data_IF_695895816798
#
_entry.id   IF_695895816798
#
_cell.length_a   1.000
_cell.length_b   1.000
_cell.length_c   1.000
_cell.angle_alpha   90.00
_cell.angle_beta   90.00
_cell.angle_gamma   90.00
#
_symmetry.space_group_name_H-M   'P 1'
#
loop_
_entity.id
_entity.type
_entity.pdbx_description
1 polymer ?
#
# COMPACT_ATOMS: atom_id res chain seq x y z
N UNK A 1 16.43 4.35 -18.48
CA UNK A 1 16.77 4.02 -17.39
C UNK A 1 16.39 4.95 -16.23
N UNK A 2 15.41 4.87 -15.51
CA UNK A 2 14.75 5.41 -14.80
C UNK A 2 15.54 5.65 -13.38
N UNK A 3 15.93 6.81 -13.39
CA UNK A 3 16.71 7.68 -12.19
C UNK A 3 16.14 6.84 -10.72
N UNK A 4 17.05 7.71 -9.49
CA UNK A 4 16.55 7.31 -8.16
C UNK A 4 15.42 8.06 -7.95
N UNK A 5 14.59 6.95 -7.05
CA UNK A 5 12.98 7.08 -6.66
C UNK A 5 13.11 7.85 -5.35
N UNK A 6 14.32 8.59 -4.68
CA UNK A 6 14.41 9.23 -3.35
C UNK A 6 15.35 10.46 -3.78
N UNK A 7 14.87 11.77 -3.33
CA UNK A 7 15.88 12.88 -3.05
C UNK A 7 16.25 12.83 -1.22
N UNK A 8 17.26 13.81 -1.54
CA UNK A 8 18.28 13.94 -0.10
C UNK A 8 17.22 14.45 0.82
N UNK A 9 16.09 14.98 0.54
CA UNK A 9 15.15 15.87 1.49
C UNK A 9 13.78 15.27 2.10
N UNK A 10 13.72 14.11 0.68
CA UNK A 10 11.96 13.49 1.07
C UNK A 10 11.11 14.10 0.77
N UNK A 11 10.85 15.28 -0.06
CA UNK A 11 9.90 15.79 -0.35
C UNK A 11 9.69 15.70 -1.86
N UNK A 12 10.35 15.39 -2.46
CA UNK A 12 9.59 15.53 -3.99
C UNK A 12 10.42 14.86 -5.16
N UNK A 13 10.31 13.58 -5.18
CA UNK A 13 11.49 12.63 -6.30
C UNK A 13 10.56 12.84 -8.27
N UNK A 14 11.81 13.43 -8.99
CA UNK A 14 11.30 13.57 -10.08
C UNK A 14 11.99 11.67 -10.93
N UNK A 15 11.14 11.08 -11.61
CA UNK A 15 11.61 10.12 -12.37
C UNK A 15 11.07 10.87 -13.62
N UNK A 16 12.63 10.72 -14.60
CA UNK A 16 13.08 11.32 -15.74
C UNK A 16 12.62 9.64 -16.65
N UNK A 17 11.73 10.21 -17.80
CA UNK A 17 11.79 9.26 -19.01
C UNK A 17 11.20 9.68 -20.04
N UNK A 18 12.09 9.03 -21.07
CA UNK A 18 11.69 9.67 -22.36
C UNK A 18 11.64 8.37 -23.61
N UNK A 19 10.07 8.71 -24.79
CA UNK A 19 9.83 8.15 -25.77
C UNK A 19 10.60 8.80 -26.88
N UNK A 20 10.15 8.48 -27.90
CA UNK A 20 10.17 9.35 -29.65
C UNK A 20 8.41 8.73 -30.36
N UNK A 21 7.61 10.03 -30.45
CA UNK A 21 6.40 10.48 -30.70
C UNK A 21 6.25 11.32 -32.13
N UNK A 22 5.40 11.30 -32.83
CA UNK A 22 5.43 11.90 -33.80
C UNK A 22 4.29 13.09 -33.40
N UNK A 23 4.67 14.34 -32.88
CA UNK A 23 3.72 14.74 -32.68
C UNK A 23 2.86 15.92 -33.83
N UNK A 24 2.00 16.19 -33.64
CA UNK A 24 1.24 16.79 -34.51
C UNK A 24 0.34 18.42 -33.95
N UNK A 25 0.83 19.43 -34.41
CA UNK A 25 0.71 20.61 -34.14
C UNK A 25 -0.34 21.70 -35.00
N UNK A 26 -1.42 21.85 -34.44
CA UNK A 26 -1.95 23.53 -35.72
C UNK A 26 -1.02 24.36 -35.71
N UNK A 27 -1.74 25.31 -36.76
CA UNK A 27 -1.15 26.46 -37.01
C UNK A 27 -0.76 27.88 -35.91
N UNK A 28 -1.56 27.36 -34.75
CA UNK A 28 -0.97 27.98 -33.69
C UNK A 28 -0.07 27.41 -32.71
N UNK A 29 0.37 26.71 -33.11
CA UNK A 29 1.27 25.19 -32.16
C UNK A 29 0.59 24.81 -31.29
N UNK A 30 -0.59 24.62 -31.25
CA UNK A 30 -1.42 23.44 -30.23
C UNK A 30 -1.34 21.85 -30.91
N UNK A 31 -1.14 21.16 -30.32
CA UNK A 31 -0.96 19.77 -30.42
C UNK A 31 -2.67 19.40 -30.88
N UNK A 32 -2.78 18.69 -32.20
CA UNK A 32 -3.89 18.58 -32.46
C UNK A 32 -4.49 17.11 -31.77
N UNK A 33 -3.78 16.32 -31.50
CA UNK A 33 -4.44 14.75 -30.32
C UNK A 33 -3.09 14.25 -30.15
N UNK A 34 -3.11 13.76 -28.98
CA UNK A 34 -2.32 12.99 -28.03
C UNK A 34 -2.01 11.68 -28.80
N UNK A 35 -0.61 11.14 -29.35
CA UNK A 35 -0.43 10.13 -29.84
C UNK A 35 -1.00 8.53 -29.37
N UNK A 36 -0.78 7.71 -29.55
CA UNK A 36 -1.38 6.65 -28.80
C UNK A 36 -0.05 5.95 -28.21
N UNK A 37 0.99 6.41 -28.61
CA UNK A 37 2.60 6.00 -28.22
C UNK A 37 2.74 6.66 -26.95
N UNK A 38 1.80 7.90 -26.48
CA UNK A 38 2.25 8.47 -24.89
C UNK A 38 1.39 8.10 -24.24
N UNK A 39 0.14 7.45 -25.16
CA UNK A 39 -0.96 6.83 -24.05
C UNK A 39 -0.17 5.18 -23.49
N UNK A 40 0.23 4.86 -24.78
CA UNK A 40 0.63 3.40 -24.38
C UNK A 40 2.76 3.78 -22.89
N UNK A 41 2.93 4.62 -23.31
CA UNK A 41 3.99 5.05 -22.35
C UNK A 41 3.56 5.18 -21.26
N UNK A 42 2.73 6.20 -20.93
CA UNK A 42 1.86 6.31 -19.72
C UNK A 42 1.31 5.30 -18.80
N UNK A 43 1.07 4.04 -19.54
CA UNK A 43 0.21 3.06 -18.93
C UNK A 43 1.57 2.27 -18.41
N UNK A 44 2.52 1.97 -19.14
CA UNK A 44 3.65 1.49 -18.90
C UNK A 44 4.76 1.91 -17.83
N UNK A 45 4.48 3.23 -17.79
CA UNK A 45 4.86 3.87 -16.73
C UNK A 45 4.57 3.62 -15.40
N UNK A 46 3.38 4.34 -15.52
CA UNK A 46 2.55 4.87 -14.23
C UNK A 46 1.86 3.87 -13.60
N UNK A 47 0.80 2.72 -14.36
CA UNK A 47 0.39 1.67 -14.43
C UNK A 47 1.30 0.18 -14.12
N UNK A 48 2.86 0.17 -14.66
CA UNK A 48 3.63 -1.04 -14.54
C UNK A 48 5.08 -0.68 -13.55
N UNK A 49 5.62 0.55 -13.76
CA UNK A 49 6.87 0.70 -12.75
C UNK A 49 6.55 1.10 -11.65
N UNK A 50 6.27 2.87 -12.05
CA UNK A 50 5.53 3.81 -10.44
C UNK A 50 4.89 3.01 -9.78
N UNK A 51 3.40 2.20 -10.06
CA UNK A 51 2.81 1.49 -9.62
C UNK A 51 3.28 0.70 -8.25
N UNK A 52 4.02 -0.28 -9.04
CA UNK A 52 4.69 -1.08 -8.15
C UNK A 52 6.13 -0.46 -7.44
N UNK A 53 7.00 0.19 -7.61
CA UNK A 53 7.70 1.21 -6.99
C UNK A 53 6.83 1.76 -5.93
N UNK A 54 5.97 2.55 -5.35
CA UNK A 54 4.55 3.01 -4.73
C UNK A 54 4.49 1.49 -3.95
N UNK A 55 3.89 0.49 -4.38
CA UNK A 55 3.36 -0.20 -3.60
C UNK A 55 4.56 -0.93 -2.49
N UNK A 56 5.67 -0.83 -3.24
CA UNK A 56 6.72 -1.67 -2.49
C UNK A 56 7.51 -0.57 -1.48
N UNK A 57 7.68 0.71 -1.95
CA UNK A 57 7.65 1.76 -0.46
C UNK A 57 6.22 1.95 0.53
N UNK A 58 5.01 1.26 -0.05
CA UNK A 58 3.82 1.58 1.02
C UNK A 58 4.37 0.39 2.12
N UNK A 59 5.00 -1.01 1.50
CA UNK A 59 4.89 -1.96 2.26
C UNK A 59 6.32 -1.69 3.08
N UNK A 60 7.09 -1.18 2.85
CA UNK A 60 8.62 -0.63 3.77
C UNK A 60 8.01 0.06 4.58
N UNK A 61 6.80 1.23 5.17
CA UNK A 61 6.83 2.03 5.77
C UNK A 61 5.44 2.62 5.42
N UNK A 62 4.41 2.77 6.94
CA UNK A 62 3.13 3.18 6.71
C UNK A 62 3.33 5.24 6.30
N UNK A 63 2.10 5.07 5.40
CA UNK A 63 2.29 6.40 4.56
C UNK A 63 1.56 5.55 3.37
N UNK A 64 1.27 7.06 2.76
CA UNK A 64 0.74 7.32 1.21
C UNK A 64 1.55 8.32 0.37
N UNK A 65 2.19 7.82 -0.61
CA UNK A 65 2.80 8.81 -1.24
C UNK A 65 1.80 9.04 -2.22
N UNK A 66 1.96 10.11 -2.51
CA UNK A 66 0.62 11.01 -3.06
C UNK A 66 0.94 11.02 -4.18
N UNK A 67 -0.39 11.66 -5.30
CA UNK A 67 -0.35 11.24 -7.09
C UNK A 67 1.18 11.84 -7.70
N UNK A 68 1.02 11.21 -8.81
CA UNK A 68 2.34 11.22 -9.64
C UNK A 68 1.43 12.24 -10.77
N UNK A 69 2.09 13.78 -10.93
CA UNK A 69 2.11 14.48 -11.73
C UNK A 69 3.16 14.47 -12.93
N UNK A 70 2.38 13.84 -14.32
CA UNK A 70 3.02 13.27 -15.22
C UNK A 70 3.41 15.08 -16.07
N UNK A 71 4.19 15.29 -16.34
CA UNK A 71 4.85 16.29 -16.89
C UNK A 71 5.37 15.60 -18.33
N UNK A 72 4.77 15.83 -20.10
CA UNK A 72 5.51 15.97 -21.19
C UNK A 72 6.17 16.66 -21.98
N UNK A 73 7.04 16.88 -22.05
CA UNK A 73 8.12 18.40 -22.88
C UNK A 73 8.54 17.32 -24.18
N UNK A 74 8.38 18.30 -25.20
CA UNK A 74 8.62 18.16 -26.59
C UNK A 74 10.11 18.73 -26.46
N UNK A 75 11.02 18.37 -26.87
CA UNK A 75 12.63 18.38 -27.41
C UNK A 75 12.94 19.70 -28.06
N UNK A 76 13.03 20.85 -27.98
CA UNK A 76 12.98 21.84 -29.89
C UNK A 76 14.16 22.27 -29.76
N UNK A 77 14.55 22.77 -31.16
CA UNK A 77 15.50 23.38 -30.96
C UNK A 77 15.55 25.12 -30.08
N UNK A 78 15.11 25.32 -29.56
CA UNK A 78 14.89 26.61 -28.78
C UNK A 78 14.73 25.86 -27.10
N UNK A 79 14.49 24.47 -26.93
CA UNK A 79 14.41 24.07 -25.77
C UNK A 79 13.31 22.88 -25.53
N UNK A 80 12.99 22.57 -23.86
CA UNK A 80 11.69 21.77 -24.12
C UNK A 80 10.13 22.93 -23.87
N UNK A 81 9.38 22.37 -24.58
CA UNK A 81 8.20 22.94 -24.80
C UNK A 81 7.25 21.81 -23.73
N UNK A 82 6.55 22.38 -23.18
CA UNK A 82 5.45 21.64 -22.19
C UNK A 82 4.31 21.10 -23.07
N UNK A 83 4.23 19.89 -23.67
CA UNK A 83 2.75 19.70 -24.71
C UNK A 83 1.83 19.38 -23.48
N UNK A 84 1.91 18.99 -22.60
CA UNK A 84 0.49 18.47 -21.50
C UNK A 84 1.14 18.15 -19.54
N UNK A 85 0.34 18.30 -19.49
CA UNK A 85 0.72 17.75 -17.60
C UNK A 85 -0.69 16.65 -17.77
N UNK A 86 -0.65 15.62 -16.94
CA UNK A 86 -1.54 14.72 -16.83
C UNK A 86 -1.19 14.19 -15.19
N UNK A 87 -2.30 14.37 -14.40
CA UNK A 87 -2.36 13.62 -12.71
C UNK A 87 -3.63 13.43 -12.67
N UNK A 88 -3.23 12.66 -11.78
CA UNK A 88 -4.92 12.04 -10.98
C UNK A 88 -4.87 12.62 -9.68
N UNK A 89 -5.34 13.81 -9.43
CA UNK A 89 -5.27 14.44 -7.94
C UNK A 89 -6.40 13.69 -7.29
N UNK A 90 -5.81 12.45 -6.99
CA UNK A 90 -6.75 11.82 -5.51
C UNK A 90 -6.41 11.92 -4.41
N UNK A 91 -7.23 12.95 -3.73
CA UNK A 91 -6.97 13.71 -2.50
C UNK A 91 -7.22 12.31 -1.62
N UNK A 92 -5.73 11.94 -1.00
CA UNK A 92 -6.09 10.30 -0.58
C UNK A 92 -7.29 10.61 0.69
N UNK A 93 -8.15 9.49 0.85
CA UNK A 93 -9.33 9.98 2.09
C UNK A 93 -8.66 9.78 3.47
N UNK A 94 -7.50 9.08 4.00
CA UNK A 94 -7.02 9.16 4.83
C UNK A 94 -5.31 9.57 4.16
N UNK A 95 -5.24 10.74 5.33
CA UNK A 95 -4.02 11.95 4.94
C UNK A 95 -2.62 11.73 5.48
N UNK A 96 -2.61 9.96 5.99
CA UNK A 96 -0.90 9.98 6.43
C UNK A 96 0.18 10.15 5.39
N UNK A 97 1.24 11.09 5.93
CA UNK A 97 2.04 11.59 4.84
C UNK A 97 3.33 10.21 5.35
N UNK A 98 4.07 9.51 4.15
CA UNK A 98 4.79 8.76 4.58
C UNK A 98 6.17 9.94 5.20
N UNK A 99 6.92 9.22 6.07
CA UNK A 99 8.05 10.29 6.61
C UNK A 99 9.27 8.89 6.58
N UNK A 100 10.18 9.38 5.57
CA UNK A 100 11.16 8.63 5.26
C UNK A 100 12.62 9.38 6.38
N UNK A 101 13.84 8.65 7.28
CA UNK A 101 14.70 8.96 7.90
C UNK A 101 15.78 9.18 6.68
N UNK A 102 16.72 10.48 7.30
CA UNK A 102 18.28 9.95 6.26
C UNK A 102 18.55 8.78 5.61
N UNK A 103 18.35 8.18 7.34
CA UNK A 103 19.37 6.82 7.58
C UNK A 103 18.60 5.49 6.86
N UNK A 104 17.39 5.57 6.96
CA UNK A 104 16.46 5.12 6.06
C UNK A 104 16.06 4.52 4.41
N UNK A 105 16.58 5.27 3.61
CA UNK A 105 16.73 5.70 2.26
C UNK A 105 17.56 4.21 2.21
N UNK A 106 18.96 4.16 2.32
CA UNK A 106 19.65 2.48 1.60
C UNK A 106 18.76 1.77 2.25
N UNK A 107 18.20 1.38 3.22
CA UNK A 107 17.22 0.19 3.42
C UNK A 107 15.82 0.23 2.55
N UNK A 108 15.64 1.27 2.40
CA UNK A 108 14.60 0.96 1.30
C UNK A 108 14.43 0.92 -0.33
N UNK A 109 15.93 1.82 -0.49
CA UNK A 109 16.09 0.99 -1.85
C UNK A 109 16.48 -0.23 -1.59
N UNK A 110 17.04 -0.86 -0.88
CA UNK A 110 17.42 -2.19 -0.83
C UNK A 110 15.91 -3.53 -0.92
N UNK A 111 14.75 -2.67 0.13
CA UNK A 111 13.60 -3.47 0.44
C UNK A 111 12.85 -3.59 -1.41
N UNK A 112 13.14 -2.23 -2.23
CA UNK A 112 12.75 -1.85 -2.74
C UNK A 112 13.28 -2.97 -4.19
N UNK A 113 14.59 -3.39 -4.44
CA UNK A 113 15.14 -3.66 -5.04
C UNK A 113 15.14 -5.58 -5.04
N UNK A 114 14.77 -5.97 -3.43
CA UNK A 114 14.65 -7.48 -3.64
C UNK A 114 13.42 -7.75 -3.25
N UNK A 115 12.15 -6.97 -3.33
CA UNK A 115 11.22 -7.22 -3.13
C UNK A 115 10.45 -7.71 -4.43
N UNK A 116 10.28 -8.61 -4.43
CA UNK A 116 9.35 -9.53 -5.70
C UNK A 116 7.59 -9.48 -5.71
N UNK A 117 7.08 -8.66 -6.70
CA UNK A 117 5.92 -8.55 -6.82
C UNK A 117 5.46 -8.99 -8.30
N UNK A 118 4.21 -9.62 -8.61
CA UNK A 118 3.55 -9.89 -7.29
C UNK A 118 3.98 -10.95 -6.78
N UNK A 119 3.46 -11.48 -5.50
CA UNK A 119 3.68 -12.39 -4.30
C UNK A 119 3.44 -13.58 -4.98
N UNK A 120 4.43 -14.76 -4.92
CA UNK A 120 4.39 -16.03 -5.45
C UNK A 120 3.09 -16.93 -4.24
N UNK A 121 2.95 -16.55 -3.26
CA UNK A 121 1.77 -17.48 -2.37
C UNK A 121 0.58 -16.94 -2.29
N UNK A 122 -1.00 -17.00 -3.23
CA UNK A 122 -1.70 -16.32 -3.45
C UNK A 122 -2.57 -15.40 -2.27
N UNK A 123 -2.18 -16.50 -1.20
CA UNK A 123 -3.03 -16.05 0.29
C UNK A 123 -1.99 -14.51 0.72
N UNK A 124 -0.76 -14.14 -0.12
CA UNK A 124 0.22 -13.23 0.15
C UNK A 124 -0.66 -12.48 -0.55
N UNK A 125 -0.42 -12.65 -2.00
CA UNK A 125 -0.89 -11.85 -2.98
C UNK A 125 -2.39 -11.24 -2.29
N UNK A 126 -3.45 -12.16 -2.18
CA UNK A 126 -4.98 -11.47 -1.63
C UNK A 126 -4.69 -10.74 -0.47
N UNK A 127 -3.64 -10.91 0.24
CA UNK A 127 -3.39 -9.88 1.51
C UNK A 127 -3.05 -8.60 1.29
N UNK A 128 -1.67 -8.43 -0.35
CA UNK A 128 -1.89 -7.51 -0.58
C UNK A 128 -2.22 -6.36 -1.63
N UNK A 129 -2.97 -6.85 -2.56
CA UNK A 129 -4.20 -6.81 -2.43
C UNK A 129 -5.37 -5.89 -2.19
N UNK A 130 -5.61 -6.64 -1.11
CA UNK A 130 -6.49 -5.80 -0.16
C UNK A 130 -5.29 -4.83 0.55
N UNK A 131 -4.58 -4.36 1.18
CA UNK A 131 -3.86 -3.95 1.60
C UNK A 131 -3.90 -2.82 0.86
N UNK A 132 -3.60 -2.66 -0.83
CA UNK A 132 -3.54 -1.46 -1.72
C UNK A 132 -4.85 -1.36 -1.90
N UNK A 133 -5.79 -1.80 -1.90
CA UNK A 133 -7.31 -1.83 -2.12
C UNK A 133 -7.65 -0.70 -1.07
N UNK A 134 -6.72 -0.70 0.09
CA UNK A 134 -7.18 0.22 1.06
C UNK A 134 -6.50 1.54 1.06
N UNK A 135 -6.20 1.73 0.01
CA UNK A 135 -5.73 3.09 0.02
C UNK A 135 -6.87 3.83 -1.26
N UNK A 136 -7.36 3.67 -2.07
CA UNK A 136 -8.24 3.56 -3.14
C UNK A 136 -9.36 3.95 -2.45
N UNK A 137 -10.09 3.45 -1.48
CA UNK A 137 -11.56 3.39 -0.75
C UNK A 137 -12.07 4.73 -0.01
N UNK A 138 -12.72 5.50 -0.61
CA UNK A 138 -12.95 6.54 -0.13
C UNK A 138 -13.64 6.54 1.26
N UNK A 139 -14.42 5.43 1.83
CA UNK A 139 -14.93 5.02 2.68
C UNK A 139 -14.04 4.62 3.83
N UNK A 140 -13.57 5.36 5.41
CA UNK A 140 -12.74 4.72 5.92
C UNK A 140 -13.26 3.50 6.91
N UNK A 141 -14.34 3.19 6.41
CA UNK A 141 -15.35 2.22 7.14
C UNK A 141 -15.13 0.85 6.36
N UNK A 142 -15.01 0.89 5.13
CA UNK A 142 -15.02 0.29 3.97
C UNK A 142 -13.31 -0.04 3.87
N UNK A 143 -12.56 0.60 3.97
CA UNK A 143 -11.16 0.43 4.07
C UNK A 143 -10.85 -0.10 5.37
N UNK A 144 -11.70 0.31 6.57
CA UNK A 144 -11.09 -0.91 7.62
C UNK A 144 -11.59 -2.61 7.12
N UNK A 145 -12.85 -2.46 7.00
CA UNK A 145 -12.91 -4.08 6.52
C UNK A 145 -12.59 -4.83 5.74
N UNK A 146 -12.01 -4.25 4.71
CA UNK A 146 -11.10 -4.73 3.75
C UNK A 146 -9.55 -4.68 4.57
N UNK A 147 -8.40 -4.17 5.37
CA UNK A 147 -7.82 -4.61 5.67
C UNK A 147 -8.14 -5.71 7.12
N UNK A 148 -9.25 -5.56 7.23
CA UNK A 148 -9.67 -7.02 8.39
C UNK A 148 -9.98 -8.03 7.37
N UNK A 149 -10.16 -8.48 6.30
CA UNK A 149 -9.83 -9.14 5.72
C UNK A 149 -9.05 -9.16 4.66
N UNK A 150 -7.81 -8.58 4.46
CA UNK A 150 -6.93 -8.99 4.59
C UNK A 150 -5.89 -9.38 5.92
N UNK A 151 -6.03 -9.29 6.93
CA UNK A 151 -5.39 -9.88 7.89
C UNK A 151 -6.05 -11.51 8.46
N UNK A 152 -7.59 -11.52 7.78
CA UNK A 152 -7.85 -12.78 7.74
C UNK A 152 -7.31 -13.54 6.95
N UNK A 153 -7.23 -13.18 5.70
CA UNK A 153 -5.99 -14.09 4.48
C UNK A 153 -4.96 -14.72 5.00
N UNK A 154 -4.57 -14.18 5.76
CA UNK A 154 -2.63 -14.19 6.31
C UNK A 154 -3.17 -15.15 7.36
N UNK A 155 -4.08 -14.71 8.25
CA UNK A 155 -3.50 -15.41 9.80
C UNK A 155 -5.04 -16.35 10.59
N UNK A 156 -6.10 -16.62 9.18
CA UNK A 156 -7.12 -17.50 9.31
C UNK A 156 -6.86 -18.33 9.45
N UNK A 157 -6.95 -19.80 10.64
CA UNK A 157 -7.10 -20.89 9.61
C UNK A 157 -8.94 -21.51 9.34
N UNK A 158 -8.87 -22.67 7.90
CA UNK A 158 -9.88 -22.07 7.58
C UNK A 158 -11.17 -23.00 8.54
N UNK A 159 -11.08 -22.77 9.88
CA UNK A 159 -12.09 -23.43 10.83
C UNK A 159 -12.80 -22.40 11.80
N UNK A 160 -13.36 -22.41 12.93
CA UNK A 160 -14.65 -21.61 13.36
C UNK A 160 -13.45 -21.25 14.58
N UNK A 161 -14.38 -20.18 14.95
CA UNK A 161 -13.19 -18.99 15.49
C UNK A 161 -12.41 -17.94 14.78
N UNK A 162 -12.78 -17.56 14.10
CA UNK A 162 -11.87 -16.48 12.95
C UNK A 162 -11.07 -15.32 13.67
N UNK A 163 -11.97 -14.45 14.99
CA UNK A 163 -11.31 -13.45 15.94
C UNK A 163 -9.76 -13.62 16.60
N UNK A 164 -10.47 -15.08 17.15
CA UNK A 164 -9.47 -15.29 18.17
C UNK A 164 -7.83 -16.03 17.51
N UNK A 165 -8.29 -16.74 16.44
CA UNK A 165 -7.27 -17.14 15.70
C UNK A 165 -6.32 -15.97 15.24
N UNK A 166 -7.19 -15.41 14.43
CA UNK A 166 -6.14 -14.31 13.77
C UNK A 166 -5.52 -13.60 15.05
N UNK A 167 -5.83 -13.32 15.80
CA UNK A 167 -5.48 -12.03 16.75
C UNK A 167 -4.43 -12.52 17.55
N UNK A 168 -4.57 -13.96 17.77
CA UNK A 168 -3.32 -15.08 18.55
C UNK A 168 -2.40 -15.46 17.33
N UNK A 169 -2.64 -15.40 15.85
CA UNK A 169 -1.59 -15.62 15.20
C UNK A 169 -0.43 -14.47 14.44
N UNK A 170 -1.88 -13.33 14.77
CA UNK A 170 -0.80 -12.09 14.24
C UNK A 170 -0.01 -11.97 15.54
N UNK A 171 -0.53 -11.53 16.42
CA UNK A 171 0.30 -11.48 17.72
C UNK A 171 1.61 -12.43 17.63
N UNK A 172 1.77 -14.11 17.87
CA UNK A 172 2.57 -14.38 17.48
C UNK A 172 3.18 -13.98 16.32
N UNK A 173 2.96 -13.81 14.86
CA UNK A 173 3.95 -13.49 13.99
C UNK A 173 4.75 -11.78 14.16
N UNK A 174 4.19 -11.00 15.19
CA UNK A 174 4.11 -9.44 14.78
C UNK A 174 4.50 -9.05 16.77
N UNK A 175 4.13 -9.61 17.60
CA UNK A 175 4.67 -9.18 18.93
C UNK A 175 5.62 -9.83 19.21
N UNK A 176 7.38 -9.09 19.19
CA UNK A 176 8.34 -9.75 19.30
C UNK A 176 9.06 -8.36 20.11
N UNK A 177 9.42 -7.91 21.49
CA UNK A 177 8.94 -8.91 22.55
C UNK A 177 7.94 -9.32 22.90
N UNK A 178 7.61 -10.11 24.10
CA UNK A 178 6.27 -10.58 24.56
C UNK A 178 5.29 -9.69 24.86
N UNK A 179 5.84 -8.51 25.63
CA UNK A 179 5.10 -7.35 25.91
C UNK A 179 4.19 -6.62 24.62
N UNK A 180 4.56 -6.83 23.45
CA UNK A 180 3.88 -6.22 22.14
C UNK A 180 3.31 -7.22 21.20
N UNK A 181 3.43 -8.55 21.97
CA UNK A 181 2.66 -9.75 21.53
C UNK A 181 1.59 -9.54 22.17
N UNK A 182 1.33 -9.67 23.47
CA UNK A 182 0.09 -9.54 23.88
C UNK A 182 -0.74 -7.80 23.74
N UNK A 183 0.05 -6.91 23.72
CA UNK A 183 -0.69 -5.58 23.38
C UNK A 183 -1.23 -5.69 22.01
N UNK A 184 -0.78 -6.51 20.88
CA UNK A 184 -0.85 -6.50 19.37
C UNK A 184 -2.29 -8.29 19.85
N UNK A 185 -2.29 -9.02 20.68
CA UNK A 185 -3.29 -9.82 21.08
C UNK A 185 -4.44 -8.61 21.17
N UNK A 186 -5.12 -8.07 21.69
CA UNK A 186 -5.50 -7.05 23.04
C UNK A 186 -6.23 -6.61 21.50
N UNK A 187 -5.75 -5.35 21.38
CA UNK A 187 -5.70 -4.32 20.02
C UNK A 187 -6.53 -5.19 18.75
N UNK A 188 -5.97 -6.70 18.47
CA UNK A 188 -6.69 -7.02 17.34
C UNK A 188 -8.24 -7.71 17.91
N UNK A 189 -8.28 -7.94 19.19
CA UNK A 189 -9.67 -8.48 19.94
C UNK A 189 -10.66 -7.47 19.40
N UNK A 190 -9.86 -6.03 20.03
CA UNK A 190 -10.69 -4.84 20.05
C UNK A 190 -11.33 -4.33 18.42
N UNK A 191 -10.47 -4.20 17.60
CA UNK A 191 -10.90 -4.16 16.14
C UNK A 191 -12.06 -5.28 15.98
N UNK A 192 -11.76 -6.42 16.00
CA UNK A 192 -12.67 -7.36 15.84
C UNK A 192 -14.21 -6.82 16.77
N UNK A 193 -14.37 -6.32 17.48
CA UNK A 193 -15.37 -5.88 18.85
C UNK A 193 -16.07 -4.63 17.51
N UNK A 194 -14.96 -4.03 16.97
CA UNK A 194 -15.00 -2.94 16.46
C UNK A 194 -16.00 -3.28 14.92
N UNK A 195 -15.49 -4.11 14.49
CA UNK A 195 -15.85 -5.27 13.06
C UNK A 195 -17.06 -5.60 13.08
N UNK A 196 -17.91 -6.30 14.04
CA UNK A 196 -19.16 -6.75 14.84
C UNK A 196 -20.05 -6.12 14.94
N UNK A 197 -19.73 -4.52 15.25
CA UNK A 197 -20.56 -3.40 15.46
C UNK A 197 -20.79 -2.71 14.19
N UNK A 198 -20.04 -2.58 13.67
CA UNK A 198 -19.98 -2.09 12.08
C UNK A 198 -21.34 -2.91 11.39
N UNK A 199 -20.73 -4.02 11.21
CA UNK A 199 -21.57 -4.91 10.54
C UNK A 199 -23.00 -5.28 10.91
N UNK A 200 -23.29 -5.54 12.13
CA UNK A 200 -24.80 -5.78 12.61
C UNK A 200 -25.23 -4.43 13.28
N UNK A 201 -24.85 -3.31 12.40
CA UNK A 201 -25.74 -2.07 12.48
C UNK A 201 -26.57 -1.60 13.33
N UNK A 202 -25.35 -1.70 14.81
CA UNK A 202 -25.82 -0.37 15.81
C UNK A 202 -25.49 1.13 15.27
N UNK A 203 -26.81 0.89 14.60
CA UNK A 203 -26.89 2.31 13.89
C UNK A 203 -26.73 3.52 14.55
N UNK A 204 -26.34 3.38 16.33
CA UNK A 204 -25.84 4.77 17.06
C UNK A 204 -25.16 4.35 18.07
N UNK A 205 -24.11 4.27 17.53
CA UNK A 205 -23.05 3.72 18.33
C UNK A 205 -22.92 5.21 19.18
N UNK A 206 -23.42 5.36 19.98
CA UNK A 206 -23.19 6.10 21.54
C UNK A 206 -21.88 6.58 21.91
N UNK A 207 -21.06 5.69 22.15
CA UNK A 207 -19.50 5.89 22.72
C UNK A 207 -18.56 5.95 21.77
N UNK A 208 -17.97 6.61 21.88
CA UNK A 208 -16.67 7.10 20.30
C UNK A 208 -16.09 5.80 20.23
N UNK A 209 -15.50 5.33 21.59
CA UNK A 209 -14.55 4.25 21.42
C UNK A 209 -14.57 3.22 21.14
N UNK A 210 -16.23 2.92 20.26
CA UNK A 210 -16.57 2.21 19.64
C UNK A 210 -16.25 2.34 18.14
N UNK A 211 -16.53 3.55 17.52
CA UNK A 211 -16.52 3.47 15.96
C UNK A 211 -15.20 3.16 15.73
N UNK A 212 -15.23 3.35 14.17
CA UNK A 212 -14.23 3.03 13.73
C UNK A 212 -13.52 4.45 13.43
N UNK A 213 -12.72 5.17 13.71
CA UNK A 213 -11.49 5.89 13.27
C UNK A 213 -10.44 5.71 12.51
N UNK A 214 -9.81 7.11 12.04
CA UNK A 214 -8.18 6.95 10.83
C UNK A 214 -7.94 6.39 11.97
N UNK A 215 -7.33 6.34 13.44
CA UNK A 215 -6.37 5.29 14.04
C UNK A 215 -6.22 4.09 14.03
N UNK A 216 -7.06 3.84 14.27
CA UNK A 216 -8.04 1.75 13.57
C UNK A 216 -7.35 1.97 12.56
N UNK A 217 -7.58 2.18 10.97
CA UNK A 217 -7.36 2.10 9.72
C UNK A 217 -5.66 2.05 9.44
N UNK A 218 -5.39 3.46 10.28
CA UNK A 218 -3.67 3.03 10.21
C UNK A 218 -2.83 2.27 10.78
N UNK A 219 -3.47 1.65 12.18
CA UNK A 219 -2.77 1.02 12.93
C UNK A 219 -3.27 -0.91 12.00
N UNK A 220 -4.43 -1.42 11.63
CA UNK A 220 -4.88 -2.31 10.86
C UNK A 220 -3.60 -1.98 9.54
N UNK A 221 -3.31 -1.16 8.86
CA UNK A 221 -2.39 -0.94 7.48
C UNK A 221 -0.89 -1.27 8.06
N UNK A 222 -0.73 -0.88 9.38
CA UNK A 222 0.57 -0.98 10.25
C UNK A 222 0.85 -2.40 10.66
N UNK A 223 -0.52 -3.25 11.06
CA UNK A 223 -0.21 -4.80 11.32
C UNK A 223 -0.38 -5.62 10.06
N UNK A 224 -1.32 -5.11 8.90
CA UNK A 224 -1.31 -5.95 7.91
C UNK A 224 -0.28 -6.10 6.78
N UNK A 225 0.43 -4.50 6.83
CA UNK A 225 1.94 -4.34 5.87
C UNK A 225 3.16 -5.25 7.12
N UNK A 226 3.23 -5.13 7.64
CA UNK A 226 4.07 -6.63 9.13
C UNK A 226 3.79 -7.60 8.88
N UNK A 227 2.62 -7.77 8.47
CA UNK A 227 2.09 -9.47 8.52
C UNK A 227 2.71 -10.07 7.17
N UNK A 228 2.16 -9.35 5.87
CA UNK A 228 2.84 -9.60 4.90
C UNK A 228 4.74 -9.61 4.53
N UNK A 229 4.56 -8.78 4.83
CA UNK A 229 6.35 -9.00 5.05
C UNK A 229 6.86 -9.90 5.72
N UNK A 230 6.60 -10.27 7.05
CA UNK A 230 6.89 -11.23 8.00
C UNK A 230 6.86 -12.44 7.75
N UNK A 231 5.68 -12.48 6.92
CA UNK A 231 5.05 -14.00 6.33
C UNK A 231 5.56 -14.22 4.78
N UNK A 232 5.81 -13.07 4.03
CA UNK A 232 7.27 -13.28 2.88
C UNK A 232 8.52 -13.67 3.37
N UNK A 233 9.06 -13.20 4.30
CA UNK A 233 10.50 -13.05 4.52
C UNK A 233 10.38 -14.81 5.58
N UNK A 234 9.41 -15.43 5.86
CA UNK A 234 9.48 -16.88 6.36
C UNK A 234 9.04 -17.80 5.16
N UNK A 235 8.69 -17.43 3.55
CA UNK A 235 8.74 -18.14 2.26
C UNK A 235 7.43 -19.40 2.73
N UNK A 236 6.68 -19.50 3.80
CA UNK A 236 5.93 -20.46 3.69
C UNK A 236 4.97 -20.58 3.26
N UNK A 237 4.10 -21.37 2.66
CA UNK A 237 3.00 -21.51 2.62
C UNK A 237 2.20 -21.69 3.44
N UNK A 238 0.73 -21.01 3.31
CA UNK A 238 -0.06 -20.74 4.39
C UNK A 238 -0.22 -21.95 5.51
N UNK A 239 -0.62 -23.05 4.95
CA UNK A 239 -0.94 -24.37 6.04
C UNK A 239 0.90 -24.37 7.72
N UNK A 240 1.64 -24.80 6.76
CA UNK A 240 2.80 -24.51 7.27
C UNK A 240 3.20 -23.28 7.77
N UNK A 241 3.29 -21.83 7.97
CA UNK A 241 3.30 -20.53 8.44
C UNK A 241 1.75 -20.78 9.42
N UNK A 242 0.63 -21.43 9.33
CA UNK A 242 -0.18 -21.62 10.42
C UNK A 242 0.02 -22.61 11.57
N UNK A 243 0.54 -23.15 10.88
CA UNK A 243 1.19 -24.43 11.80
C UNK A 243 2.49 -23.50 12.78
N UNK A 244 3.49 -22.99 12.10
CA UNK A 244 4.58 -22.76 12.97
C UNK A 244 3.96 -21.73 13.95
N UNK A 245 3.16 -20.55 13.61
CA UNK A 245 2.74 -19.64 14.68
C UNK A 245 1.47 -20.36 15.70
N UNK A 246 0.61 -21.53 15.26
CA UNK A 246 -0.22 -22.03 16.32
C UNK A 246 1.27 -22.69 17.32
N UNK A 247 2.24 -22.63 17.30
CA UNK A 247 3.37 -24.16 17.85
C UNK A 247 3.86 -22.46 19.51
N UNK A 248 4.07 -21.27 18.82
CA UNK A 248 4.75 -20.47 19.24
C UNK A 248 3.74 -19.97 21.02
N UNK A 249 4.25 -19.74 21.96
CA UNK A 249 3.94 -19.12 23.32
C UNK A 249 4.00 -18.03 23.05
N UNK A 250 2.67 -17.28 23.23
CA UNK A 250 2.19 -15.92 23.48
C UNK A 250 2.59 -16.36 25.03
#
# INVERSE_FOLDING_TARGET
MAGDLIDDQGNATIVLNQLEADLKFDEDGRLLRIPNEIIEFQKEIENGYLSNQLAKIRLFKEGNVAPIVSFYYAMGEEGPSLITVCGRVDVPPIPTKLKLELLEVDELQAHIDELELPFEFPYLQLAYELYEYSYEVASPKLSFLILMDGLEALFSPATTETSYSVSRNAAALLGTPEEESEQVFKNMMELYRKRSTLIYGQHEIKKKSKRVDVHDIVYLRSLLRRGIIGAHRLGLEKEKLLSLLNKSKL
#
